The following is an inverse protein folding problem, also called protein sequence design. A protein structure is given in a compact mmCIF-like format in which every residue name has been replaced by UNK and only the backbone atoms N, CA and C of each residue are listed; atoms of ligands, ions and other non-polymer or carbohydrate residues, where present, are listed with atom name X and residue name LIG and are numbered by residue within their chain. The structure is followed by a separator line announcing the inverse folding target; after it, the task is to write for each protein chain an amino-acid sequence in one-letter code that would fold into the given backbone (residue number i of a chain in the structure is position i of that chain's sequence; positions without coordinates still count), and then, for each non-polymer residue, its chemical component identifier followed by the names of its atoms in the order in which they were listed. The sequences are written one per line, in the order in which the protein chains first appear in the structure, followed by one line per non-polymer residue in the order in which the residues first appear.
data_IF_678796383015
#
_entry.id   IF_678796383015
#
_cell.length_a   1.000
_cell.length_b   1.000
_cell.length_c   1.000
_cell.angle_alpha   90.00
_cell.angle_beta   90.00
_cell.angle_gamma   90.00
#
_symmetry.space_group_name_H-M   'P 1'
#
loop_
_entity.id
_entity.type
_entity.pdbx_description
1 polymer ?
#
# COMPACT_ATOMS: atom_id res chain seq x y z
N UNK A 1 24.00 -1.26 -31.62
CA UNK A 1 22.56 -1.76 -30.89
C UNK A 1 23.08 -1.94 -29.39
N UNK A 2 22.30 -1.00 -28.17
CA UNK A 2 22.85 -1.41 -27.12
C UNK A 2 22.77 -2.83 -25.84
N UNK A 3 23.59 -2.62 -25.64
CA UNK A 3 23.31 -3.63 -24.13
C UNK A 3 22.30 -2.96 -23.34
N UNK A 4 22.01 -1.84 -23.30
CA UNK A 4 21.00 -1.00 -22.76
C UNK A 4 19.71 -1.18 -22.79
N UNK A 5 19.73 -1.13 -24.47
CA UNK A 5 18.03 -2.21 -24.55
C UNK A 5 17.45 -3.33 -24.04
N UNK A 6 18.80 -4.29 -23.98
CA UNK A 6 18.49 -5.63 -23.30
C UNK A 6 17.91 -5.18 -22.33
N UNK A 7 18.91 -4.72 -21.37
CA UNK A 7 18.66 -4.59 -19.76
C UNK A 7 17.43 -3.85 -20.02
N UNK A 8 17.17 -2.81 -20.86
CA UNK A 8 15.94 -2.20 -20.61
C UNK A 8 14.74 -2.91 -21.04
N UNK A 9 14.87 -4.14 -22.04
CA UNK A 9 13.60 -4.80 -22.22
C UNK A 9 13.37 -5.97 -20.90
N UNK A 10 14.39 -6.51 -20.62
CA UNK A 10 14.57 -7.30 -19.52
C UNK A 10 13.93 -6.78 -17.95
N UNK A 11 14.44 -5.76 -17.80
CA UNK A 11 14.16 -4.81 -16.56
C UNK A 11 12.21 -4.86 -16.87
N UNK A 12 11.97 -4.10 -17.88
CA UNK A 12 10.17 -3.98 -18.59
C UNK A 12 9.42 -5.21 -18.06
N UNK A 13 10.22 -6.46 -18.12
CA UNK A 13 9.70 -7.94 -18.34
C UNK A 13 9.66 -8.18 -16.77
N UNK A 14 10.57 -7.99 -15.99
CA UNK A 14 10.78 -7.97 -14.39
C UNK A 14 9.88 -7.15 -13.63
N UNK A 15 9.99 -5.94 -14.12
CA UNK A 15 9.12 -4.90 -13.53
C UNK A 15 7.72 -4.93 -13.27
N UNK A 16 7.08 -5.14 -14.27
CA UNK A 16 5.87 -6.18 -14.73
C UNK A 16 5.21 -6.91 -13.48
N UNK A 17 6.20 -7.62 -12.82
CA UNK A 17 5.65 -8.18 -11.44
C UNK A 17 5.26 -7.59 -10.30
N UNK A 18 6.35 -6.76 -9.75
CA UNK A 18 6.04 -6.22 -8.50
C UNK A 18 6.10 -4.65 -8.63
N UNK A 19 6.74 -3.80 -9.41
CA UNK A 19 6.75 -2.62 -9.72
C UNK A 19 4.89 -2.06 -9.55
N UNK A 20 3.69 -2.54 -9.94
CA UNK A 20 2.64 -2.20 -10.33
C UNK A 20 1.63 -1.90 -9.28
N UNK A 21 1.81 -3.43 -8.05
CA UNK A 21 1.49 -2.89 -7.08
C UNK A 21 1.76 -2.27 -5.84
N UNK A 22 3.38 -2.21 -6.45
CA UNK A 22 3.54 -1.20 -4.94
C UNK A 22 2.81 0.62 -5.46
N UNK A 23 3.21 0.71 -6.77
CA UNK A 23 2.63 2.47 -7.34
C UNK A 23 0.89 2.17 -6.79
N UNK A 24 0.47 1.12 -6.93
CA UNK A 24 -1.21 1.30 -7.19
C UNK A 24 -1.13 1.34 -5.38
N UNK A 25 -1.01 0.11 -4.61
CA UNK A 25 -0.36 0.46 -3.07
C UNK A 25 -0.24 2.53 -2.46
N UNK A 26 0.80 2.61 -3.28
CA UNK A 26 0.86 4.17 -3.14
C UNK A 26 -0.15 4.88 -3.08
N UNK A 27 -0.73 4.89 -4.56
CA UNK A 27 -1.96 5.84 -4.91
C UNK A 27 -3.34 5.53 -3.88
N UNK A 28 -3.12 4.23 -3.40
CA UNK A 28 -4.09 3.91 -2.15
C UNK A 28 -3.91 4.50 -0.60
N UNK A 29 -2.69 4.75 -0.49
CA UNK A 29 -2.64 5.15 0.81
C UNK A 29 -2.10 6.94 0.80
N UNK A 30 -1.87 7.38 -0.15
CA UNK A 30 -1.70 8.58 -0.18
C UNK A 30 -3.59 9.04 0.15
N UNK A 31 -3.30 10.54 0.94
CA UNK A 31 -3.94 11.49 0.68
C UNK A 31 -5.28 11.64 -0.02
N UNK A 32 -5.14 11.49 -1.42
CA UNK A 32 -6.03 11.57 -2.58
C UNK A 32 -6.14 10.91 -2.94
N UNK A 33 -6.02 9.36 -2.41
CA UNK A 33 -6.59 8.18 -2.68
C UNK A 33 -8.50 8.42 -2.28
N UNK A 34 -9.12 7.35 -2.97
CA UNK A 34 -10.43 6.80 -2.96
C UNK A 34 -11.02 6.51 -1.58
N UNK A 35 -9.89 6.32 -1.55
CA UNK A 35 -9.88 5.76 0.17
C UNK A 35 -9.77 6.62 1.56
N UNK A 36 -9.47 7.61 1.24
CA UNK A 36 -8.98 8.55 2.30
C UNK A 36 -7.55 8.46 2.94
N UNK A 37 -6.62 7.95 2.12
CA UNK A 37 -5.25 7.49 2.16
C UNK A 37 -5.37 6.31 3.14
N UNK A 38 -4.01 6.06 4.16
CA UNK A 38 -3.95 5.38 4.78
C UNK A 38 -5.35 5.64 5.92
N UNK A 39 -5.59 6.63 6.66
CA UNK A 39 -6.64 6.88 7.96
C UNK A 39 -7.64 6.33 7.45
N UNK A 40 -8.11 6.57 5.87
CA UNK A 40 -9.56 6.31 5.52
C UNK A 40 -9.89 4.80 5.19
N UNK A 41 -8.27 4.13 4.86
CA UNK A 41 -8.23 2.61 5.17
C UNK A 41 -8.34 1.60 6.26
N UNK A 42 -7.81 2.64 7.37
CA UNK A 42 -8.03 2.42 9.11
C UNK A 42 -9.06 2.26 8.95
N UNK A 43 -9.86 3.52 9.20
CA UNK A 43 -11.23 3.57 9.56
C UNK A 43 -12.41 2.34 8.74
N UNK A 44 -12.03 2.00 7.71
CA UNK A 44 -12.51 0.51 6.73
C UNK A 44 -12.14 -0.37 7.15
N UNK A 45 -11.19 -1.01 7.88
CA UNK A 45 -10.98 -2.36 8.87
C UNK A 45 -11.46 -1.80 10.26
N UNK A 46 -11.57 -1.32 10.79
CA UNK A 46 -12.34 -0.64 11.85
C UNK A 46 -13.57 -0.90 12.25
N UNK A 47 -13.99 0.04 10.96
CA UNK A 47 -15.60 -0.20 10.67
C UNK A 47 -16.42 -1.63 10.11
N UNK A 48 -15.50 -2.75 9.95
CA UNK A 48 -15.16 -3.92 9.62
C UNK A 48 -15.15 -5.02 10.75
N UNK A 49 -14.93 -4.39 11.70
CA UNK A 49 -14.56 -5.34 13.30
C UNK A 49 -13.06 -5.58 13.07
N UNK A 50 -12.35 -5.18 12.32
CA UNK A 50 -11.08 -5.61 12.22
C UNK A 50 -10.03 -4.59 12.81
N UNK A 51 -10.14 -3.52 14.26
CA UNK A 51 -10.15 -2.79 14.66
C UNK A 51 -8.78 -3.56 15.47
N UNK A 52 -8.51 -4.80 15.90
CA UNK A 52 -7.48 -4.97 16.85
C UNK A 52 -6.21 -5.80 15.51
N UNK A 53 -6.51 -5.74 14.34
CA UNK A 53 -5.59 -6.13 13.02
C UNK A 53 -4.74 -5.46 12.62
N UNK A 54 -5.91 -3.96 12.45
CA UNK A 54 -5.01 -3.01 12.12
C UNK A 54 -4.71 -2.11 12.92
N UNK A 55 -4.85 -2.39 14.24
CA UNK A 55 -4.60 -1.64 15.14
C UNK A 55 -2.81 -2.07 15.55
N UNK A 56 -2.77 -3.33 15.41
CA UNK A 56 -1.44 -4.32 15.59
C UNK A 56 -0.20 -4.01 14.67
N UNK A 57 -0.85 -3.45 13.20
CA UNK A 57 -0.42 -2.79 12.51
C UNK A 57 0.28 -1.38 12.39
N UNK A 58 -0.38 -0.56 12.92
CA UNK A 58 0.33 0.40 13.53
C UNK A 58 0.99 0.42 14.33
N UNK A 59 0.42 -0.15 15.54
CA UNK A 59 1.64 -0.24 16.79
C UNK A 59 2.97 -1.04 16.49
N UNK A 60 3.88 -1.08 17.67
CA UNK A 60 4.95 -1.52 17.29
C UNK A 60 5.13 -3.01 18.06
N UNK A 61 4.33 -3.43 17.87
CA UNK A 61 3.75 -5.13 18.14
C UNK A 61 4.10 -5.87 17.15
N UNK A 62 3.56 -6.85 17.50
CA UNK A 62 3.78 -7.98 15.78
C UNK A 62 2.43 -7.71 15.27
N UNK A 63 2.57 -7.95 13.95
CA UNK A 63 1.45 -7.70 13.08
C UNK A 63 0.58 -8.81 12.68
N UNK A 64 -0.51 -8.66 13.40
CA UNK A 64 -1.41 -9.90 13.29
C UNK A 64 -1.47 -10.59 11.39
N UNK A 65 -1.51 -11.58 11.63
CA UNK A 65 -2.12 -11.72 10.27
C UNK A 65 -3.63 -11.48 9.62
N UNK A 66 -3.87 -11.34 8.21
CA UNK A 66 -4.93 -11.13 7.84
C UNK A 66 -5.47 -12.06 6.57
N UNK A 67 -6.65 -12.20 6.46
CA UNK A 67 -7.19 -12.88 5.11
C UNK A 67 -7.45 -12.11 3.76
N UNK A 68 -7.10 -13.15 2.71
CA UNK A 68 -8.17 -12.17 1.59
C UNK A 68 -9.30 -12.45 1.39
N UNK A 69 -10.01 -12.97 2.75
CA UNK A 69 -11.40 -12.30 2.28
C UNK A 69 -11.78 -11.37 3.45
N UNK A 70 -10.90 -10.76 3.73
CA UNK A 70 -11.24 -9.81 5.31
C UNK A 70 -11.01 -8.82 4.66
N UNK A 71 -9.48 -8.46 4.14
CA UNK A 71 -9.24 -7.69 2.67
C UNK A 71 -10.56 -7.25 2.25
N UNK A 72 -10.92 -8.08 0.94
CA UNK A 72 -11.75 -8.00 0.51
C UNK A 72 -13.25 -8.08 1.48
N UNK A 73 -13.77 -8.00 2.52
CA UNK A 73 -14.79 -7.61 3.41
C UNK A 73 -14.59 -5.77 3.84
N UNK A 74 -13.23 -5.69 4.41
CA UNK A 74 -12.94 -4.39 4.58
C UNK A 74 -12.81 -2.98 3.62
N UNK A 75 -12.07 -3.22 2.69
CA UNK A 75 -11.77 -2.80 0.94
C UNK A 75 -12.96 -2.55 0.28
N UNK A 76 -13.66 -3.61 0.15
CA UNK A 76 -14.96 -4.14 -0.56
C UNK A 76 -14.76 -4.08 -2.12
N UNK A 77 -15.22 -4.39 -2.94
CA UNK A 77 -15.32 -5.33 -4.18
C UNK A 77 -14.83 -3.97 -5.22
N UNK A 78 -15.37 -2.54 -4.70
CA UNK A 78 -14.89 -1.40 -5.87
C UNK A 78 -13.51 -0.80 -5.75
N UNK A 79 -13.07 -0.81 -4.91
CA UNK A 79 -11.20 -0.38 -4.57
C UNK A 79 -10.51 -1.81 -5.50
N UNK A 80 -10.94 -2.92 -4.92
CA UNK A 80 -10.40 -4.40 -5.30
C UNK A 80 -10.65 -4.22 -6.57
N UNK A 81 -11.29 -4.48 -7.10
CA UNK A 81 -12.04 -3.95 -8.23
C UNK A 81 -11.15 -3.09 -9.46
N UNK A 82 -10.97 -1.87 -9.31
CA UNK A 82 -9.92 -1.17 -9.72
C UNK A 82 -8.71 -1.37 -9.55
N UNK A 83 -8.09 -1.74 -8.60
CA UNK A 83 -6.70 -2.18 -8.62
C UNK A 83 -6.71 -3.66 -9.34
N UNK A 84 -7.18 -4.65 -9.67
CA UNK A 84 -7.26 -5.25 -10.24
C UNK A 84 -7.63 -5.17 -11.54
N UNK A 85 -8.16 -4.45 -12.09
CA UNK A 85 -8.13 -3.81 -13.47
C UNK A 85 -6.79 -2.93 -13.90
N UNK A 86 -6.46 -2.59 -12.95
CA UNK A 86 -5.11 -1.76 -13.24
C UNK A 86 -4.03 -2.66 -13.41
N UNK A 87 -3.53 -3.54 -12.58
CA UNK A 87 -2.66 -4.81 -12.27
C UNK A 87 -2.96 -6.37 -13.93
N UNK A 88 -4.12 -5.79 -14.24
CA UNK A 88 -4.85 -7.14 -15.10
C UNK A 88 -4.76 -8.40 -14.10
N UNK A 89 -5.32 -8.47 -13.08
CA UNK A 89 -5.20 -9.55 -12.62
C UNK A 89 -6.77 -9.85 -11.55
N UNK A 90 -6.80 -10.46 -11.16
CA UNK A 90 -8.56 -11.19 -10.43
C UNK A 90 -8.54 -10.46 -9.04
N UNK A 91 -9.76 -9.66 -8.99
CA UNK A 91 -9.91 -9.42 -7.38
C UNK A 91 -9.73 -9.96 -6.45
N UNK A 92 -9.50 -11.47 -6.26
CA UNK A 92 -9.14 -12.38 -5.35
C UNK A 92 -7.92 -12.92 -5.37
N UNK A 93 -6.62 -12.69 -6.01
CA UNK A 93 -5.42 -12.58 -6.39
C UNK A 93 -4.81 -11.35 -5.85
N UNK A 94 -5.68 -9.99 -6.09
CA UNK A 94 -4.88 -8.93 -5.29
C UNK A 94 -5.36 -8.71 -4.00
N UNK A 95 -6.99 -9.37 -3.50
CA UNK A 95 -6.78 -9.20 -1.88
C UNK A 95 -5.50 -10.45 -1.52
N UNK A 96 -5.28 -11.37 -1.94
CA UNK A 96 -4.21 -12.36 -1.31
C UNK A 96 -3.05 -12.01 -1.22
N UNK A 97 -2.69 -10.90 -2.19
CA UNK A 97 -1.47 -10.09 -2.08
C UNK A 97 -1.54 -9.01 -1.10
N UNK A 98 -2.44 -8.60 -1.25
CA UNK A 98 -2.94 -7.61 -0.33
C UNK A 98 -2.74 -7.89 1.26
N UNK A 99 -3.33 -8.99 1.35
CA UNK A 99 -3.08 -9.69 2.90
C UNK A 99 -1.56 -10.20 3.22
N UNK A 100 -0.74 -10.32 2.13
CA UNK A 100 0.67 -10.40 2.83
C UNK A 100 1.65 -9.26 2.97
N UNK A 101 1.44 -7.74 2.14
CA UNK A 101 2.06 -7.06 2.28
C UNK A 101 1.24 -5.36 3.20
N UNK A 102 0.11 -5.54 3.40
CA UNK A 102 -0.69 -4.37 3.89
C UNK A 102 -0.17 -4.38 5.48
N UNK A 103 0.46 -5.62 5.77
CA UNK A 103 0.71 -5.47 7.45
C UNK A 103 1.63 -4.67 7.53
N UNK A 104 3.32 -5.28 6.83
CA UNK A 104 4.39 -4.74 6.87
C UNK A 104 4.47 -2.93 6.38
N UNK A 105 3.83 -2.76 5.51
CA UNK A 105 3.73 -1.80 4.61
C UNK A 105 3.27 -0.56 5.65
N UNK A 106 1.96 -0.90 6.40
CA UNK A 106 1.68 0.21 7.30
C UNK A 106 2.33 0.30 8.63
N UNK A 107 3.05 -0.62 9.31
CA UNK A 107 4.16 -1.18 10.20
C UNK A 107 5.19 -0.01 10.02
N UNK A 108 5.67 0.04 8.42
CA UNK A 108 6.84 0.76 7.81
C UNK A 108 6.36 2.15 8.45
N UNK A 109 5.30 2.35 7.76
CA UNK A 109 4.99 3.89 7.81
C UNK A 109 4.45 4.55 9.09
N UNK A 110 4.49 3.46 10.22
CA UNK A 110 3.82 3.81 11.25
C UNK A 110 5.00 3.73 12.34
N UNK A 111 6.27 3.82 12.32
CA UNK A 111 7.01 3.61 13.32
C UNK A 111 7.05 3.95 14.71
N UNK A 112 6.23 4.84 14.70
CA UNK A 112 6.20 5.68 16.34
C UNK A 112 4.82 4.99 16.83
N UNK A 113 4.28 3.98 16.51
CA UNK A 113 3.17 3.48 16.60
C UNK A 113 1.58 4.06 16.42
N UNK A 114 1.84 5.12 15.48
CA UNK A 114 0.79 6.06 15.56
C UNK A 114 0.68 6.48 13.81
N UNK A 115 -0.46 6.48 13.15
CA UNK A 115 -0.48 7.26 11.95
C UNK A 115 -0.27 8.49 11.73
N UNK A 116 0.65 8.87 10.65
CA UNK A 116 1.33 10.27 10.55
C UNK A 116 0.60 11.48 9.87
N UNK A 117 0.69 12.09 11.13
CA UNK A 117 -0.37 13.44 11.03
C UNK A 117 -0.52 14.26 9.89
N UNK A 118 -1.40 14.00 8.96
CA UNK A 118 -2.11 14.42 7.69
C UNK A 118 -1.10 13.04 6.96
N UNK A 119 -1.31 11.82 7.20
CA UNK A 119 -1.62 10.87 6.32
C UNK A 119 0.19 10.83 5.51
N UNK A 120 0.09 10.28 4.60
CA UNK A 120 2.08 10.08 3.96
C UNK A 120 2.03 11.73 3.43
N UNK A 121 1.72 12.20 3.71
CA UNK A 121 1.43 13.52 2.83
C UNK A 121 1.49 13.72 1.12
N UNK A 122 1.30 15.14 0.81
CA UNK A 122 1.45 14.53 -0.74
C UNK A 122 3.12 13.92 -1.31
N UNK A 123 3.32 13.57 -2.55
CA UNK A 123 4.24 13.16 -2.96
C UNK A 123 5.07 14.62 -3.11
N UNK A 124 4.67 15.84 -3.23
CA UNK A 124 5.86 16.97 -2.63
C UNK A 124 6.36 16.98 -1.46
N UNK A 125 5.70 16.61 -0.20
CA UNK A 125 5.74 16.76 0.86
C UNK A 125 6.92 15.65 1.22
N UNK A 126 6.90 14.17 0.80
CA UNK A 126 7.69 12.79 0.60
C UNK A 126 9.33 13.61 -0.17
N UNK A 127 9.23 13.97 -1.41
CA UNK A 127 10.43 14.73 -1.86
C UNK A 127 11.16 16.52 -0.96
N UNK A 128 10.23 17.16 -0.41
CA UNK A 128 11.34 17.90 0.59
C UNK A 128 11.47 17.52 1.63
N UNK A 129 11.17 15.99 2.74
CA UNK A 129 11.51 15.12 3.52
C UNK A 129 13.10 14.93 2.84
N UNK A 130 13.21 14.33 1.86
CA UNK A 130 14.20 13.50 1.65
C UNK A 130 15.64 14.44 0.80
N UNK A 131 15.07 15.71 0.39
CA UNK A 131 15.46 16.81 0.19
C UNK A 131 16.11 17.30 1.61
N UNK A 132 15.85 17.40 2.55
CA UNK A 132 16.36 17.84 3.69
C UNK A 132 16.77 17.07 4.20
N UNK A 133 17.30 15.31 4.12
CA UNK A 133 18.18 14.06 4.63
C UNK A 133 19.16 14.50 3.57
N UNK A 134 19.26 14.81 2.36
CA UNK A 134 20.68 15.16 1.37
C UNK A 134 21.63 16.22 1.98
N UNK A 135 20.74 16.86 2.56
CA UNK A 135 21.21 17.98 3.02
C UNK A 135 22.06 18.55 4.22
N UNK A 136 21.78 17.29 5.04
CA UNK A 136 22.20 17.64 6.18
C UNK A 136 23.65 16.81 6.23
#
# INVERSE_FOLDING_TARGET
MGIFDAVMGAVSGHVQQNGGLGEVLGGLLANNSELGGLSGLVDKFQQNGMGDIVGSWIGTGQNLPISADQIASALGSGPLANIANQLGLDPAQVSGQLAQMLPGIIDQLTPNGTLPQGGLGQPADLMGMLGGLLKG
#
